data_IF_629929097798
#
_entry.id   IF_629929097798
#
_cell.length_a   1.000
_cell.length_b   1.000
_cell.length_c   1.000
_cell.angle_alpha   90.00
_cell.angle_beta   90.00
_cell.angle_gamma   90.00
#
_symmetry.space_group_name_H-M   'P 1'
#
loop_
_entity.id
_entity.type
_entity.pdbx_description
1 polymer ?
#
# COMPACT_ATOMS: atom_id res chain seq x y z
N UNK A 1 -44.69 -17.48 10.42
CA UNK A 1 -44.96 -18.13 11.65
C UNK A 1 -45.50 -19.20 10.77
N UNK A 2 -45.32 -20.54 10.64
CA UNK A 2 -46.11 -21.72 10.03
C UNK A 2 -47.28 -22.75 11.35
N UNK A 3 -48.25 -22.37 10.63
CA UNK A 3 -49.40 -23.05 11.39
C UNK A 3 -49.26 -24.48 11.10
N UNK A 4 -49.37 -25.31 11.77
CA UNK A 4 -49.74 -26.82 12.16
C UNK A 4 -51.49 -27.30 11.59
N UNK A 5 -51.98 -26.33 11.82
CA UNK A 5 -53.62 -26.59 11.44
C UNK A 5 -53.97 -25.47 10.80
N UNK A 6 -54.76 -25.13 9.52
CA UNK A 6 -55.29 -24.13 8.82
C UNK A 6 -56.31 -23.52 9.01
N UNK A 7 -56.37 -23.87 10.35
CA UNK A 7 -57.73 -23.20 11.94
C UNK A 7 -56.79 -21.98 12.44
N UNK A 8 -55.22 -21.89 11.93
CA UNK A 8 -55.07 -20.79 12.98
C UNK A 8 -55.15 -19.56 12.79
N UNK A 9 -54.87 -18.74 13.80
CA UNK A 9 -55.17 -17.23 13.59
C UNK A 9 -54.47 -16.00 13.27
N UNK A 10 -53.17 -16.99 13.14
CA UNK A 10 -51.69 -16.14 13.48
C UNK A 10 -50.80 -16.49 12.31
N UNK A 11 -51.41 -17.32 10.10
CA UNK A 11 -51.04 -18.05 9.98
C UNK A 11 -50.00 -16.70 9.51
N UNK A 12 -48.55 -16.56 8.65
CA UNK A 12 -47.69 -15.81 8.11
C UNK A 12 -46.98 -14.15 8.32
N UNK A 13 -47.29 -14.30 10.26
CA UNK A 13 -47.35 -13.19 11.00
C UNK A 13 -45.35 -13.19 11.27
N UNK A 14 -44.74 -11.97 11.50
CA UNK A 14 -43.60 -11.80 11.81
C UNK A 14 -43.08 -12.49 13.46
N UNK A 15 -42.66 -12.92 13.54
CA UNK A 15 -42.11 -13.57 15.45
C UNK A 15 -40.64 -13.48 15.48
N UNK A 16 -40.17 -13.63 16.54
CA UNK A 16 -38.68 -13.41 17.14
C UNK A 16 -38.57 -14.67 17.63
N UNK A 17 -37.53 -15.43 16.72
CA UNK A 17 -37.17 -16.84 17.31
C UNK A 17 -36.44 -16.48 19.28
N UNK A 18 -36.20 -15.81 19.84
CA UNK A 18 -35.74 -15.68 21.28
C UNK A 18 -37.06 -15.11 22.10
N UNK A 19 -37.89 -14.98 21.54
CA UNK A 19 -39.77 -14.68 22.36
C UNK A 19 -40.15 -16.22 21.94
N UNK A 20 -40.35 -16.51 20.99
CA UNK A 20 -41.31 -17.16 20.43
C UNK A 20 -42.35 -18.56 21.22
N UNK A 21 -41.62 -18.98 22.23
CA UNK A 21 -41.53 -19.67 22.88
C UNK A 21 -42.74 -19.26 24.24
N UNK A 22 -42.67 -18.21 24.36
CA UNK A 22 -43.44 -17.67 25.58
C UNK A 22 -44.52 -16.69 25.03
N UNK A 23 -44.87 -16.79 23.75
CA UNK A 23 -45.76 -15.61 23.37
C UNK A 23 -47.26 -16.64 23.20
N UNK A 24 -48.64 -16.04 23.44
CA UNK A 24 -49.97 -16.61 22.96
C UNK A 24 -49.94 -16.97 22.33
N UNK A 25 -49.23 -17.38 20.52
CA UNK A 25 -49.29 -18.16 19.33
C UNK A 25 -48.97 -18.99 19.90
N UNK A 26 -47.46 -19.94 20.56
CA UNK A 26 -47.89 -21.25 21.12
C UNK A 26 -48.88 -21.54 21.79
N UNK A 27 -50.08 -20.86 21.99
CA UNK A 27 -50.59 -21.61 23.35
C UNK A 27 -51.79 -21.99 22.74
N UNK A 28 -51.69 -20.92 21.27
CA UNK A 28 -53.29 -21.14 20.38
C UNK A 28 -53.12 -21.82 19.10
N UNK A 29 -51.71 -21.97 19.03
CA UNK A 29 -51.29 -22.72 17.98
C UNK A 29 -50.89 -24.16 18.45
N UNK A 30 -50.88 -25.22 18.87
CA UNK A 30 -49.88 -26.02 18.94
C UNK A 30 -49.24 -26.25 17.84
N UNK A 31 -47.62 -26.77 17.53
CA UNK A 31 -47.03 -27.13 16.59
C UNK A 31 -46.91 -26.26 15.82
N UNK A 32 -47.03 -24.69 16.04
CA UNK A 32 -46.89 -23.82 14.87
C UNK A 32 -45.10 -23.42 15.40
N UNK A 33 -44.52 -23.00 14.27
CA UNK A 33 -43.13 -23.10 14.23
C UNK A 33 -42.73 -21.69 13.79
N UNK A 34 -41.69 -20.63 13.87
CA UNK A 34 -41.39 -19.36 13.86
C UNK A 34 -40.03 -19.91 12.80
N UNK A 35 -40.68 -19.81 11.55
CA UNK A 35 -39.00 -20.41 10.53
C UNK A 35 -38.44 -18.78 9.96
N UNK A 36 -37.16 -18.62 9.86
CA UNK A 36 -36.56 -17.69 9.49
C UNK A 36 -37.09 -16.86 7.78
N UNK A 37 -37.99 -16.11 7.80
CA UNK A 37 -38.23 -15.68 6.55
C UNK A 37 -37.37 -15.34 5.54
N UNK A 38 -36.73 -13.92 5.88
CA UNK A 38 -35.77 -13.14 5.62
C UNK A 38 -34.58 -12.21 6.52
N UNK A 39 -33.37 -11.99 6.10
CA UNK A 39 -32.26 -11.10 6.56
C UNK A 39 -32.99 -9.86 6.09
N UNK A 40 -34.03 -9.26 6.10
CA UNK A 40 -34.76 -7.68 5.47
C UNK A 40 -35.59 -7.07 6.37
N UNK A 41 -35.03 -7.10 7.68
CA UNK A 41 -36.26 -5.99 8.26
C UNK A 41 -35.29 -4.89 7.38
N UNK A 42 -36.51 -4.09 7.69
CA UNK A 42 -36.85 -2.47 7.06
C UNK A 42 -35.70 -1.65 7.80
N UNK A 43 -34.51 -1.86 8.72
CA UNK A 43 -33.61 -1.19 8.65
C UNK A 43 -32.69 -0.82 8.09
N UNK A 44 -33.24 1.04 7.84
CA UNK A 44 -32.26 1.78 7.36
C UNK A 44 -30.72 1.49 6.95
N UNK A 45 -30.15 0.88 7.81
CA UNK A 45 -28.88 0.12 8.07
C UNK A 45 -28.10 -0.56 7.44
N UNK A 46 -29.00 -1.68 7.37
CA UNK A 46 -29.23 -2.59 6.10
C UNK A 46 -28.90 -2.28 4.77
N UNK A 47 -29.66 -0.98 4.34
CA UNK A 47 -29.40 -1.00 2.89
C UNK A 47 -28.07 -0.02 2.66
N UNK A 48 -27.91 0.80 3.67
CA UNK A 48 -26.20 1.38 3.83
C UNK A 48 -25.00 0.91 4.00
N UNK A 49 -25.11 -0.45 4.68
CA UNK A 49 -24.01 -1.53 5.04
C UNK A 49 -23.27 -1.59 3.51
N UNK A 50 -23.98 -1.79 2.22
CA UNK A 50 -23.26 -2.14 1.53
C UNK A 50 -22.35 -0.84 0.53
N UNK A 51 -22.83 0.18 0.64
CA UNK A 51 -22.67 1.33 0.23
C UNK A 51 -21.46 2.17 1.87
N UNK A 52 -21.31 1.43 2.78
CA UNK A 52 -20.60 1.56 4.06
C UNK A 52 -19.02 0.68 3.20
N UNK A 53 -19.57 -0.42 2.99
CA UNK A 53 -18.27 -1.50 2.48
C UNK A 53 -17.79 -0.93 1.51
N UNK A 54 -18.31 -0.32 0.44
CA UNK A 54 -17.81 0.66 -0.76
C UNK A 54 -16.92 1.42 -0.41
N UNK A 55 -17.62 2.20 0.24
CA UNK A 55 -16.76 3.32 0.89
C UNK A 55 -15.69 2.88 1.54
N UNK A 56 -15.50 2.47 2.79
CA UNK A 56 -14.55 2.03 3.40
C UNK A 56 -13.43 1.17 2.34
N UNK A 57 -13.78 0.48 1.31
CA UNK A 57 -12.62 -0.25 0.40
C UNK A 57 -12.32 1.23 -0.54
N UNK A 58 -13.20 1.35 -1.12
CA UNK A 58 -12.87 3.11 -1.69
C UNK A 58 -11.59 3.87 -0.66
N UNK A 59 -11.96 4.15 0.39
CA UNK A 59 -11.13 4.87 1.22
C UNK A 59 -9.40 3.86 1.92
N UNK A 60 -9.73 3.47 1.62
CA UNK A 60 -8.72 1.84 2.03
C UNK A 60 -7.57 2.02 0.66
N UNK A 61 -8.28 1.85 -0.71
CA UNK A 61 -7.83 1.70 -1.45
C UNK A 61 -7.01 2.92 -1.82
N UNK A 62 -7.42 3.85 -1.77
CA UNK A 62 -7.16 5.66 -1.54
C UNK A 62 -5.67 6.11 -0.60
N UNK A 63 -6.16 5.47 0.23
CA UNK A 63 -5.13 5.69 1.35
C UNK A 63 -3.53 5.36 1.40
N UNK A 64 -4.06 3.61 0.94
CA UNK A 64 -2.89 3.09 0.52
C UNK A 64 -1.79 3.30 -1.14
N UNK A 65 -2.77 3.40 -1.95
CA UNK A 65 -2.18 4.67 -2.88
C UNK A 65 -1.75 6.41 -2.45
N UNK A 66 -2.08 7.01 -1.58
CA UNK A 66 -1.54 8.05 -0.85
C UNK A 66 -0.15 7.81 0.03
N UNK A 67 0.09 6.61 0.77
CA UNK A 67 0.90 6.65 1.26
C UNK A 67 2.03 6.01 0.35
N UNK A 68 1.63 5.08 -0.69
CA UNK A 68 2.50 5.03 -1.85
C UNK A 68 3.68 5.73 -2.35
N UNK A 69 2.53 7.03 -2.57
CA UNK A 69 2.87 8.24 -3.45
C UNK A 69 3.96 8.88 -2.38
N UNK A 70 3.48 9.14 -1.62
CA UNK A 70 4.01 9.80 0.01
C UNK A 70 5.81 9.26 0.16
N UNK A 71 5.37 8.23 0.08
CA UNK A 71 6.75 7.46 0.32
C UNK A 71 8.12 7.73 -0.73
N UNK A 72 7.35 7.45 -1.98
CA UNK A 72 8.51 7.77 -3.33
C UNK A 72 8.67 10.06 -3.46
N UNK A 73 7.68 10.43 -2.79
CA UNK A 73 7.97 11.88 -2.84
C UNK A 73 9.15 12.37 -2.22
N UNK A 74 9.03 11.10 -0.63
CA UNK A 74 9.70 11.95 0.67
C UNK A 74 11.20 11.45 -0.12
N UNK A 75 11.70 9.95 -0.77
CA UNK A 75 12.90 9.92 -0.89
C UNK A 75 13.56 10.96 -2.03
N UNK A 76 12.57 11.08 -3.14
CA UNK A 76 13.13 12.17 -4.11
C UNK A 76 13.55 13.37 -3.02
N UNK A 77 12.23 13.78 -2.46
CA UNK A 77 12.85 15.12 -2.03
C UNK A 77 14.41 15.51 -0.85
N UNK A 78 14.65 14.16 0.01
CA UNK A 78 15.57 13.67 0.51
C UNK A 78 17.07 13.80 -0.14
N UNK A 79 16.61 13.26 -1.49
CA UNK A 79 18.08 13.27 -2.19
C UNK A 79 18.39 14.22 -2.89
N UNK A 80 17.39 15.31 -3.32
CA UNK A 80 17.46 16.90 -3.84
C UNK A 80 17.94 17.80 -3.09
N UNK A 81 17.45 17.51 -1.53
CA UNK A 81 17.93 18.56 -1.04
C UNK A 81 19.46 18.40 -0.33
N UNK A 82 19.98 17.29 -0.95
CA UNK A 82 21.46 16.50 0.11
C UNK A 82 21.78 17.18 -1.64
N UNK A 83 21.64 16.65 -3.00
CA UNK A 83 22.46 16.90 -4.16
C UNK A 83 22.25 18.25 -4.90
N UNK A 84 21.56 19.16 -4.39
CA UNK A 84 21.08 20.11 -4.57
C UNK A 84 21.59 21.32 -3.68
N UNK A 85 22.27 20.82 -2.65
CA UNK A 85 22.44 22.08 -1.47
C UNK A 85 24.09 22.51 -2.41
N UNK A 86 24.23 23.79 -2.37
CA UNK A 86 25.06 24.81 -2.90
C UNK A 86 26.19 24.92 -1.74
N UNK A 87 25.74 25.56 -0.53
CA UNK A 87 26.92 25.51 0.71
C UNK A 87 26.93 24.02 1.42
N UNK A 88 27.35 23.34 1.80
CA UNK A 88 27.56 21.86 2.28
C UNK A 88 28.38 22.06 3.96
N UNK A 89 28.47 22.08 4.91
CA UNK A 89 27.14 21.43 5.14
C UNK A 89 25.77 22.36 5.54
N UNK A 90 26.08 23.62 5.56
CA UNK A 90 25.07 24.64 6.08
C UNK A 90 23.73 24.43 5.38
N UNK A 91 23.17 24.55 4.71
CA UNK A 91 22.17 24.09 3.50
C UNK A 91 21.84 22.66 3.40
N UNK A 92 22.22 22.05 4.07
CA UNK A 92 21.78 20.46 4.35
C UNK A 92 20.91 20.31 5.85
N UNK A 93 19.83 19.79 5.29
CA UNK A 93 19.06 20.07 6.46
C UNK A 93 19.48 18.59 7.40
N UNK A 94 19.33 18.48 8.71
CA UNK A 94 19.97 17.57 9.35
C UNK A 94 18.94 16.23 9.31
N UNK A 95 18.23 16.04 9.04
CA UNK A 95 16.90 15.37 8.66
C UNK A 95 16.34 15.20 7.75
N UNK A 96 16.90 15.04 6.45
CA UNK A 96 16.21 15.36 5.38
C UNK A 96 15.22 14.59 4.80
N UNK A 97 15.26 13.36 5.48
CA UNK A 97 13.50 12.20 4.97
C UNK A 97 12.39 13.11 5.59
N UNK A 98 12.91 13.29 7.09
CA UNK A 98 11.57 13.84 8.17
C UNK A 98 11.37 15.28 7.46
N UNK A 99 12.41 16.28 6.88
CA UNK A 99 11.97 17.69 6.73
C UNK A 99 10.92 17.55 5.39
N UNK A 100 11.50 16.60 4.77
CA UNK A 100 10.71 16.62 3.25
C UNK A 100 9.65 15.48 2.94
N UNK A 101 9.37 14.73 4.39
CA UNK A 101 8.04 14.07 4.56
C UNK A 101 7.07 15.38 5.25
N UNK A 102 7.61 16.26 6.19
CA UNK A 102 6.47 16.90 6.68
C UNK A 102 6.71 18.02 5.41
N UNK A 103 7.19 17.95 4.97
CA UNK A 103 6.99 19.42 3.66
C UNK A 103 5.86 19.02 2.97
N UNK A 104 5.98 17.22 2.66
CA UNK A 104 4.90 16.81 1.90
C UNK A 104 3.68 17.15 2.48
N UNK A 105 3.44 16.50 4.06
CA UNK A 105 2.24 16.75 4.04
C UNK A 105 1.59 17.65 4.76
N UNK A 106 2.31 18.85 4.71
CA UNK A 106 1.11 20.26 5.03
C UNK A 106 1.54 21.01 3.29
N UNK A 107 2.36 20.87 2.57
CA UNK A 107 2.16 21.57 1.18
C UNK A 107 1.77 20.70 -0.18
N UNK A 108 1.65 19.39 0.33
CA UNK A 108 1.32 18.35 -1.20
C UNK A 108 0.06 17.54 -0.86
N UNK A 109 -0.18 17.74 0.05
CA UNK A 109 -1.36 16.58 0.40
C UNK A 109 -2.00 16.77 -0.42
N UNK A 110 -3.02 17.74 -0.94
CA UNK A 110 -4.08 18.09 -1.92
C UNK A 110 -3.23 17.49 -3.78
N UNK A 111 -2.04 17.96 -3.71
CA UNK A 111 -1.73 17.22 -5.68
C UNK A 111 -1.39 15.79 -5.24
N UNK A 112 -1.09 15.14 -3.93
CA UNK A 112 -0.59 13.70 -3.89
C UNK A 112 -2.00 12.80 -3.91
N UNK A 113 -2.84 13.13 -2.91
CA UNK A 113 -4.39 12.75 -3.25
C UNK A 113 -4.79 12.91 -4.44
N UNK A 114 -5.11 13.87 -5.12
CA UNK A 114 -5.02 13.96 -7.10
C UNK A 114 -4.28 13.23 -7.49
N UNK A 115 -2.73 13.09 -7.61
CA UNK A 115 -2.04 12.19 -8.68
C UNK A 115 -2.18 10.42 -8.08
N UNK A 116 -2.47 10.88 -7.05
CA UNK A 116 -2.20 8.90 -6.74
C UNK A 116 -4.06 8.62 -7.38
N UNK A 117 -4.74 9.11 -7.68
CA UNK A 117 -6.11 8.69 -8.05
C UNK A 117 -5.90 8.48 -9.74
N UNK A 118 -5.71 9.48 -10.05
CA UNK A 118 -4.49 9.53 -11.72
C UNK A 118 -3.29 8.25 -11.83
N UNK A 119 -2.75 8.24 -11.19
CA UNK A 119 -2.02 6.87 -11.17
C UNK A 119 -2.66 5.34 -10.25
N UNK A 120 -3.33 5.55 -10.16
CA UNK A 120 -4.25 4.21 -9.96
C UNK A 120 -5.19 4.25 -11.27
N UNK A 121 -5.70 4.83 -12.31
CA UNK A 121 -6.74 4.80 -13.19
C UNK A 121 -4.96 4.72 -14.29
N UNK A 122 -4.27 5.33 -14.39
CA UNK A 122 -3.05 5.10 -15.20
C UNK A 122 -2.17 3.87 -15.36
N UNK A 123 -2.01 3.48 -13.92
CA UNK A 123 -1.85 1.79 -14.08
C UNK A 123 -2.46 0.97 -14.25
N UNK A 124 -3.92 0.70 -14.08
CA UNK A 124 -4.38 -0.16 -15.00
C UNK A 124 -4.40 0.03 -16.23
N UNK A 125 -4.47 1.44 -17.04
CA UNK A 125 -4.25 1.74 -18.44
C UNK A 125 -3.00 1.20 -18.84
N UNK A 126 -1.47 1.57 -18.10
CA UNK A 126 -0.47 0.91 -18.32
C UNK A 126 0.30 -0.62 -18.53
N UNK A 127 -0.41 -1.11 -17.39
CA UNK A 127 -0.46 -2.70 -17.31
C UNK A 127 -0.68 -3.56 -18.86
N UNK A 128 -1.80 -3.20 -19.27
CA UNK A 128 -2.31 -3.71 -20.75
C UNK A 128 -1.04 -3.76 -21.63
N UNK A 129 -1.21 -2.21 -22.07
CA UNK A 129 0.31 -1.97 -23.35
C UNK A 129 1.45 -2.13 -22.81
N UNK A 130 1.75 -2.44 -22.00
CA UNK A 130 3.42 -2.43 -21.75
C UNK A 130 3.45 -4.38 -21.42
N UNK A 131 2.77 -4.50 -21.27
CA UNK A 131 2.87 -6.13 -21.39
C UNK A 131 2.68 -6.80 -22.67
N UNK A 132 1.61 -6.09 -23.04
CA UNK A 132 1.46 -6.38 -24.79
C UNK A 132 2.46 -6.27 -25.65
N UNK A 133 3.21 -4.98 -25.48
CA UNK A 133 4.27 -4.64 -26.67
C UNK A 133 5.71 -5.34 -26.06
N UNK A 134 5.62 -5.92 -24.82
CA UNK A 134 6.84 -6.84 -24.67
C UNK A 134 6.81 -8.08 -24.50
N UNK A 135 5.33 -8.26 -24.69
CA UNK A 135 5.10 -9.76 -25.74
C UNK A 135 5.58 -9.86 -27.07
N UNK A 136 5.21 -8.43 -28.00
CA UNK A 136 6.06 -8.39 -29.03
C UNK A 136 7.10 -8.27 -29.45
N UNK A 137 7.51 -7.03 -28.46
CA UNK A 137 8.89 -7.07 -28.72
C UNK A 137 10.14 -8.21 -28.16
N UNK A 138 9.57 -9.04 -27.54
CA UNK A 138 10.26 -9.89 -27.11
C UNK A 138 10.57 -11.04 -28.37
N UNK A 139 9.99 -11.31 -29.23
CA UNK A 139 10.22 -11.93 -30.35
C UNK A 139 11.12 -11.34 -31.32
N UNK A 140 11.17 -9.62 -31.34
CA UNK A 140 12.02 -8.97 -32.55
C UNK A 140 13.06 -8.25 -31.99
N UNK A 141 14.02 -8.49 -31.06
CA UNK A 141 14.82 -7.64 -30.43
C UNK A 141 16.26 -8.32 -31.12
N UNK A 142 16.34 -7.47 -32.63
CA UNK A 142 17.86 -7.79 -32.48
C UNK A 142 18.57 -6.36 -31.88
N UNK A 143 19.84 -5.69 -31.47
CA UNK A 143 20.37 -5.19 -30.21
C UNK A 143 20.19 -4.11 -31.58
N UNK A 144 19.47 -3.25 -32.00
CA UNK A 144 19.85 -2.12 -32.94
C UNK A 144 19.69 -1.05 -32.38
N UNK A 145 20.82 -0.56 -31.59
CA UNK A 145 20.95 1.39 -31.12
C UNK A 145 22.36 1.44 -30.48
N UNK A 146 23.18 0.72 -31.27
CA UNK A 146 24.94 1.49 -31.11
C UNK A 146 25.55 2.09 -32.15
N UNK A 147 25.18 3.39 -32.80
CA UNK A 147 26.09 4.26 -33.36
C UNK A 147 25.84 5.68 -33.03
N UNK A 148 25.98 6.24 -31.51
CA UNK A 148 27.26 7.11 -31.52
C UNK A 148 27.88 7.37 -29.97
N UNK A 149 27.51 6.71 -28.72
CA UNK A 149 27.08 6.13 -27.75
C UNK A 149 28.96 5.42 -27.23
N UNK A 150 29.96 5.52 -28.02
CA UNK A 150 30.90 4.34 -28.34
C UNK A 150 32.39 4.40 -27.47
N UNK A 151 32.41 5.04 -26.88
CA UNK A 151 33.66 4.88 -25.90
C UNK A 151 33.45 4.98 -24.21
N UNK A 152 33.54 5.87 -23.61
CA UNK A 152 32.88 6.27 -22.32
C UNK A 152 31.84 5.34 -22.21
N UNK A 153 30.76 5.05 -22.61
CA UNK A 153 29.61 4.37 -21.64
C UNK A 153 30.30 2.59 -22.35
N UNK A 154 30.81 2.43 -23.32
CA UNK A 154 31.43 0.58 -23.43
C UNK A 154 32.56 0.89 -22.07
N UNK A 155 32.97 1.50 -21.54
CA UNK A 155 34.16 1.35 -20.67
C UNK A 155 33.54 0.93 -19.44
N UNK A 156 32.40 1.87 -18.88
CA UNK A 156 31.23 1.90 -18.10
C UNK A 156 30.58 0.70 -17.82
N UNK A 157 30.32 0.34 -19.40
CA UNK A 157 29.11 -0.70 -19.19
C UNK A 157 30.41 -2.14 -19.31
N UNK A 158 31.25 -2.17 -19.66
CA UNK A 158 32.24 -3.32 -19.41
C UNK A 158 32.82 -3.53 -17.80
N UNK A 159 33.23 -2.26 -17.36
CA UNK A 159 33.37 -2.49 -15.65
C UNK A 159 31.91 -2.82 -15.16
N UNK A 160 30.67 -3.04 -15.84
CA UNK A 160 29.35 -3.37 -14.97
C UNK A 160 29.15 -4.91 -14.93
N UNK A 161 29.61 -5.11 -16.37
CA UNK A 161 29.34 -6.20 -16.81
C UNK A 161 30.48 -7.09 -16.05
N UNK A 162 31.72 -7.00 -16.02
CA UNK A 162 33.10 -7.68 -15.37
C UNK A 162 33.02 -8.03 -13.82
N UNK A 163 31.41 -7.65 -13.11
CA UNK A 163 31.12 -7.84 -11.69
C UNK A 163 29.34 -8.16 -12.11
N UNK A 164 28.66 -8.43 -13.28
CA UNK A 164 27.26 -8.60 -12.83
C UNK A 164 26.48 -9.67 -12.67
N UNK A 165 27.66 -10.92 -11.90
CA UNK A 165 26.78 -12.24 -11.56
C UNK A 165 27.07 -11.63 -10.36
N UNK A 166 27.82 -11.19 -9.34
CA UNK A 166 27.97 -10.77 -8.25
C UNK A 166 26.66 -9.63 -7.98
N UNK A 167 26.09 -8.66 -8.70
CA UNK A 167 25.49 -7.63 -8.68
C UNK A 167 23.95 -7.98 -9.11
N UNK A 168 23.63 -9.32 -9.57
CA UNK A 168 22.84 -9.86 -9.67
C UNK A 168 21.91 -10.73 -8.77
N UNK A 169 23.01 -11.23 -8.08
CA UNK A 169 22.84 -12.73 -6.75
C UNK A 169 22.54 -11.34 -5.87
N UNK A 170 23.54 -10.55 -5.41
CA UNK A 170 23.31 -9.46 -4.46
C UNK A 170 21.92 -8.47 -4.65
N UNK A 171 21.10 -8.20 -5.92
CA UNK A 171 19.81 -7.56 -6.01
C UNK A 171 18.72 -8.99 -5.75
N UNK A 172 19.25 -10.01 -5.99
CA UNK A 172 17.98 -11.12 -5.88
C UNK A 172 18.23 -11.70 -4.75
N UNK A 173 19.01 -11.59 -3.90
CA UNK A 173 19.47 -11.69 -2.40
C UNK A 173 18.34 -11.26 -1.77
N UNK A 174 18.66 -9.50 -1.80
CA UNK A 174 18.34 -8.54 -0.98
C UNK A 174 16.53 -8.19 -1.03
N UNK A 175 16.58 -8.67 -2.66
CA UNK A 175 14.59 -8.64 -3.12
C UNK A 175 14.14 -9.88 -1.92
N UNK A 176 14.87 -10.90 -1.95
CA UNK A 176 14.31 -12.38 -1.05
C UNK A 176 14.15 -11.63 0.41
N UNK A 177 14.88 -11.02 1.11
CA UNK A 177 15.32 -10.86 2.03
C UNK A 177 14.26 -10.11 2.84
N UNK A 178 13.87 -8.87 1.80
CA UNK A 178 13.20 -7.96 2.08
C UNK A 178 12.00 -8.43 2.30
N UNK A 179 11.36 -9.29 0.73
CA UNK A 179 9.82 -10.44 0.70
C UNK A 179 9.76 -10.92 2.56
N UNK A 180 11.07 -11.50 2.95
CA UNK A 180 10.35 -12.49 3.89
C UNK A 180 10.19 -11.53 5.72
N UNK A 181 11.47 -10.03 5.71
CA UNK A 181 11.53 -9.30 7.02
C UNK A 181 9.27 -8.60 6.47
N UNK A 182 9.26 -8.10 5.43
CA UNK A 182 8.00 -7.74 5.29
C UNK A 182 6.81 -8.66 5.57
N UNK A 183 6.51 -9.99 4.94
CA UNK A 183 5.61 -11.06 5.62
C UNK A 183 6.07 -11.35 6.97
N UNK A 184 7.43 -11.09 7.43
CA UNK A 184 7.09 -11.67 9.11
C UNK A 184 6.84 -10.66 10.04
N UNK A 185 7.25 -9.44 9.55
CA UNK A 185 6.29 -7.80 10.34
C UNK A 185 4.91 -7.68 10.22
N UNK A 186 4.33 -8.22 9.05
CA UNK A 186 3.09 -7.83 9.33
C UNK A 186 2.42 -9.25 9.56
N UNK A 187 2.82 -10.20 9.46
CA UNK A 187 2.39 -11.66 10.33
C UNK A 187 2.52 -11.54 11.95
N UNK A 188 3.38 -11.14 12.05
CA UNK A 188 3.54 -10.88 13.77
C UNK A 188 2.24 -10.31 14.25
N UNK A 189 2.59 -8.99 13.65
CA UNK A 189 1.18 -8.06 13.60
C UNK A 189 0.12 -8.19 13.46
N UNK A 190 -0.45 -9.36 12.53
CA UNK A 190 -1.56 -9.44 12.18
C UNK A 190 -1.98 -10.71 13.79
N UNK A 191 -1.01 -11.50 13.67
CA UNK A 191 -1.36 -12.81 15.17
C UNK A 191 -1.28 -11.89 16.54
N UNK A 192 -0.95 -10.73 16.57
CA UNK A 192 -0.77 -10.13 17.99
C UNK A 192 -2.39 -9.15 17.81
N UNK A 193 -3.08 -8.66 16.32
CA UNK A 193 -4.25 -7.96 16.65
C UNK A 193 -5.24 -8.94 17.12
N UNK A 194 -5.10 -9.77 16.24
CA UNK A 194 -5.96 -11.67 16.19
C UNK A 194 -6.29 -11.63 17.84
N UNK A 195 -5.55 -12.01 18.51
CA UNK A 195 -4.88 -12.40 19.79
C UNK A 195 -5.63 -11.31 20.55
N UNK A 196 -4.99 -9.96 20.61
CA UNK A 196 -6.07 -8.73 21.46
C UNK A 196 -7.26 -8.69 20.80
N UNK A 197 -8.17 -8.40 19.78
CA UNK A 197 -9.61 -9.09 19.48
C UNK A 197 -10.26 -9.79 20.23
N UNK A 198 -9.83 -11.21 20.21
CA UNK A 198 -10.18 -12.76 20.26
C UNK A 198 -10.37 -12.41 22.06
N UNK A 199 -9.22 -11.92 22.52
CA UNK A 199 -9.05 -12.47 24.69
C UNK A 199 -9.49 -11.07 25.32
N UNK A 200 -10.30 -10.19 24.77
CA UNK A 200 -10.94 -8.84 25.18
C UNK A 200 -10.10 -8.81 26.39
N UNK A 201 -8.98 -8.05 26.57
CA UNK A 201 -8.76 -7.77 27.83
C UNK A 201 -9.36 -6.72 28.70
N UNK A 202 -9.87 -7.04 30.08
CA UNK A 202 -11.12 -7.02 30.81
C UNK A 202 -10.36 -5.44 31.63
N UNK A 203 -9.94 -4.42 31.07
CA UNK A 203 -9.07 -3.31 31.32
C UNK A 203 -9.85 -2.40 30.86
N UNK A 204 -10.73 -2.80 29.68
CA UNK A 204 -11.29 -1.47 28.61
C UNK A 204 -12.83 -2.39 28.56
N UNK A 205 -13.55 -2.43 29.56
CA UNK A 205 -14.91 -3.25 29.29
C UNK A 205 -16.03 -2.00 29.52
N UNK A 206 -16.16 -0.89 29.39
CA UNK A 206 -16.70 0.32 29.90
C UNK A 206 -17.44 0.91 28.24
N UNK A 207 -17.20 0.71 27.19
CA UNK A 207 -17.18 1.57 26.00
C UNK A 207 -17.59 0.70 24.99
N UNK A 208 -17.38 -0.65 24.18
CA UNK A 208 -17.19 -1.10 23.14
C UNK A 208 -18.18 -1.59 22.49
N UNK A 209 -19.77 -1.42 22.18
CA UNK A 209 -19.99 -2.05 21.30
C UNK A 209 -20.18 -3.54 20.44
N UNK A 210 -20.67 -4.13 20.89
CA UNK A 210 -20.33 -5.81 20.17
C UNK A 210 -20.04 -5.10 18.35
N UNK A 211 -18.72 -5.68 18.09
CA UNK A 211 -18.16 -5.27 16.71
C UNK A 211 -18.75 -6.11 15.87
N UNK A 212 -19.98 -5.97 14.73
CA UNK A 212 -19.82 -7.28 13.73
C UNK A 212 -19.15 -8.38 13.08
N UNK A 213 -18.20 -7.03 12.77
CA UNK A 213 -17.16 -7.02 12.01
C UNK A 213 -15.45 -6.77 12.40
N UNK A 214 -15.16 -8.15 12.91
CA UNK A 214 -13.80 -8.43 13.63
C UNK A 214 -12.41 -7.89 12.37
N UNK A 215 -12.96 -9.03 11.12
CA UNK A 215 -11.51 -8.66 9.86
C UNK A 215 -11.45 -7.87 9.61
N UNK A 216 -12.31 -6.67 10.10
CA UNK A 216 -12.31 -5.29 9.23
C UNK A 216 -11.08 -4.29 9.78
N UNK A 217 -10.92 -3.74 11.59
CA UNK A 217 -9.35 -3.89 11.91
C UNK A 217 -8.49 -4.76 11.90
N UNK A 218 -8.61 -5.95 11.58
CA UNK A 218 -7.59 -7.00 11.59
C UNK A 218 -7.04 -6.68 10.09
N UNK A 219 -7.96 -7.29 8.88
CA UNK A 219 -6.98 -6.97 7.57
C UNK A 219 -6.34 -5.65 7.45
N UNK A 220 -7.07 -4.35 8.11
CA UNK A 220 -6.18 -2.56 7.88
C UNK A 220 -4.96 -2.66 8.51
N UNK A 221 -4.79 -3.10 9.84
CA UNK A 221 -3.72 -3.62 10.85
C UNK A 221 -2.59 -4.52 9.63
N UNK A 222 -2.75 -5.18 9.14
CA UNK A 222 -1.88 -6.35 8.70
C UNK A 222 -1.41 -5.56 7.54
N UNK A 223 -2.34 -4.52 6.47
CA UNK A 223 -1.52 -3.98 5.65
C UNK A 223 -1.17 -2.79 5.95
N UNK A 224 -1.14 -2.14 6.50
CA UNK A 224 -0.87 -0.77 7.43
C UNK A 224 0.66 -1.03 7.78
N UNK A 225 0.87 -2.19 8.99
CA UNK A 225 2.52 -2.90 9.09
C UNK A 225 2.99 -3.15 8.12
N UNK A 226 2.39 -3.65 7.08
CA UNK A 226 3.38 -4.17 5.87
C UNK A 226 3.95 -2.84 4.89
N UNK A 227 2.91 -1.54 4.81
CA UNK A 227 3.42 -0.05 4.34
C UNK A 227 4.24 0.03 4.89
N UNK A 228 3.91 0.39 6.23
CA UNK A 228 5.48 1.00 7.23
C UNK A 228 7.02 0.04 7.02
N UNK A 229 7.29 -1.53 6.98
CA UNK A 229 7.82 -2.54 6.40
C UNK A 229 8.20 -2.20 5.00
N UNK A 230 7.64 -1.77 4.13
CA UNK A 230 7.73 -1.51 2.88
C UNK A 230 8.24 0.18 2.70
N UNK A 231 8.54 1.13 3.26
CA UNK A 231 9.10 2.28 3.78
C UNK A 231 10.62 2.31 4.43
N UNK A 232 10.13 1.42 5.17
CA UNK A 232 11.57 1.10 5.55
C UNK A 232 12.69 0.61 4.79
N UNK A 233 12.43 -0.61 3.82
CA UNK A 233 12.99 -1.61 3.03
C UNK A 233 13.21 -0.23 1.75
N UNK A 234 12.69 0.47 1.30
CA UNK A 234 12.66 1.58 0.19
C UNK A 234 14.27 2.85 0.92
N UNK A 235 14.01 2.84 1.96
CA UNK A 235 15.34 3.87 2.18
C UNK A 235 16.54 2.98 2.44
N UNK A 236 16.69 1.46 3.09
CA UNK A 236 17.60 0.79 2.77
C UNK A 236 17.70 0.16 1.48
N UNK A 237 16.95 0.13 0.35
CA UNK A 237 17.85 -0.52 -0.63
C UNK A 237 18.37 0.91 -1.30
N UNK A 238 17.88 1.66 -1.12
CA UNK A 238 18.27 3.31 -1.91
C UNK A 238 20.05 3.43 -0.48
N UNK A 239 20.26 2.70 0.16
CA UNK A 239 21.50 2.93 0.96
C UNK A 239 22.70 2.06 0.44
N UNK A 240 21.71 0.40 0.22
CA UNK A 240 22.70 -0.75 -0.40
C UNK A 240 22.99 -0.46 -2.34
N UNK A 241 22.17 0.63 -2.87
CA UNK A 241 22.50 1.33 -3.90
C UNK A 241 23.59 2.34 -4.04
N UNK A 242 24.00 2.90 -3.26
CA UNK A 242 25.07 4.04 -3.08
C UNK A 242 26.41 3.63 -3.32
N UNK A 243 26.92 2.51 -2.71
CA UNK A 243 28.33 2.22 -2.96
C UNK A 243 28.25 1.90 -4.73
N UNK A 244 27.65 1.68 -5.09
CA UNK A 244 27.42 1.42 -6.34
C UNK A 244 27.58 3.01 -7.50
N UNK A 245 26.63 3.77 -6.92
CA UNK A 245 26.21 5.31 -7.26
C UNK A 245 28.21 5.88 -7.39
N UNK A 246 28.77 5.47 -5.70
CA UNK A 246 30.23 5.98 -5.66
C UNK A 246 31.17 5.03 -6.41
N UNK A 247 30.82 4.10 -7.09
CA UNK A 247 32.14 3.34 -7.99
C UNK A 247 32.14 4.04 -9.22
N UNK A 248 31.04 4.98 -9.43
CA UNK A 248 30.79 5.27 -10.99
C UNK A 248 31.01 6.71 -11.10
N UNK A 249 32.24 7.41 -9.82
CA UNK A 249 33.13 8.42 -10.15
C UNK A 249 34.05 8.22 -10.60
N UNK A 250 34.50 7.94 -11.61
CA UNK A 250 35.46 8.70 -12.49
C UNK A 250 34.93 9.43 -13.62
N UNK A 251 33.99 10.59 -13.28
CA UNK A 251 34.64 11.45 -14.13
C UNK A 251 33.04 12.38 -13.55
N UNK A 252 33.33 13.17 -12.47
CA UNK A 252 32.68 14.90 -12.48
C UNK A 252 33.92 15.13 -11.60
N UNK A 253 34.98 15.32 -12.42
CA UNK A 253 35.74 16.88 -12.43
C UNK A 253 34.53 18.33 -12.05
N UNK A 254 34.87 18.49 -11.06
CA UNK A 254 34.06 20.13 -10.71
C UNK A 254 34.56 20.89 -11.89
N UNK A 255 33.25 21.23 -12.44
CA UNK A 255 33.06 22.48 -13.51
C UNK A 255 34.15 24.01 -13.25
N UNK A 256 35.95 23.27 -13.29
CA UNK A 256 36.86 24.44 -13.32
C UNK A 256 37.11 24.59 -14.36
N UNK A 257 36.84 24.95 -15.17
CA UNK A 257 36.54 25.55 -16.97
C UNK A 257 36.24 26.85 -16.98
N UNK A 258 35.74 27.90 -15.35
CA UNK A 258 35.84 29.10 -15.70
C UNK A 258 37.07 30.04 -15.33
N UNK A 259 38.25 29.34 -15.81
CA UNK A 259 38.97 30.43 -15.85
C UNK A 259 40.33 30.08 -16.96
N UNK A 260 39.78 30.46 -18.27
CA UNK A 260 40.32 29.85 -19.52
C UNK A 260 39.78 31.55 -20.36
N UNK A 261 38.57 32.13 -19.54
CA UNK A 261 37.97 33.31 -20.24
C UNK A 261 38.33 34.55 -19.66
N UNK A 262 39.41 34.78 -19.31
CA UNK A 262 40.09 36.52 -18.42
C UNK A 262 41.56 36.87 -19.16
N UNK A 263 41.88 35.99 -20.26
CA UNK A 263 43.31 36.24 -20.90
C UNK A 263 43.01 35.67 -22.54
N UNK A 264 42.46 36.31 -22.72
CA UNK A 264 41.98 36.56 -24.68
C UNK A 264 41.17 38.25 -24.45
N UNK A 265 42.32 39.02 -25.17
CA UNK A 265 42.46 40.08 -25.74
C UNK A 265 40.91 41.38 -25.00
#
# INVERSE_FOLDING_TARGET
>A
VIPANDTCMYPNLTCSPKTFNRTNITKVCPGSQCMFAFCSGESVYHRYILVLHLYNLFVFFWLVNIITALGQYTLAGAFASYYWARKKPNDIPAFPVCSSFIQALRYHTGSLAFGSLIVAVAQIIQIVPTKYLDMILKGSIKPFSRFNFCASSKDSFLLLMRNVIRMSVLDKVTHFLFFLGKLLISGSIGVLAFFFFTYKLPVIQEEVPSLNYIWVPLVTGIVVSYMIAQGFCDVYSMCVDRPQMWADKPCFTPFHSLRTWKNFN
#
